data_IF_760104962226
#
_entry.id   IF_760104962226
#
_cell.length_a   1.000
_cell.length_b   1.000
_cell.length_c   1.000
_cell.angle_alpha   90.00
_cell.angle_beta   90.00
_cell.angle_gamma   90.00
#
_symmetry.space_group_name_H-M   'P 1'
#
loop_
_entity.id
_entity.type
_entity.pdbx_description
1 polymer ?
#
# COMPACT_ATOMS: atom_id res chain seq x y z
N UNK A 1 14.87 -34.39 19.23
CA UNK A 1 14.18 -33.27 20.00
C UNK A 1 14.50 -32.36 19.06
N UNK A 2 13.31 -31.30 19.36
CA UNK A 2 12.99 -29.97 18.12
C UNK A 2 12.37 -30.36 16.66
N UNK A 3 11.11 -30.77 16.95
CA UNK A 3 10.02 -30.47 15.60
C UNK A 3 9.14 -29.95 16.79
N UNK A 4 9.30 -28.22 17.41
CA UNK A 4 7.93 -27.43 17.86
C UNK A 4 8.24 -26.16 16.85
N UNK A 5 9.35 -25.87 15.90
CA UNK A 5 9.36 -24.23 15.37
C UNK A 5 8.93 -24.10 14.20
N UNK A 6 8.48 -25.21 13.32
CA UNK A 6 7.86 -25.24 12.11
C UNK A 6 6.19 -24.77 11.60
N UNK A 7 5.55 -24.35 12.74
CA UNK A 7 4.42 -24.31 12.52
C UNK A 7 3.99 -22.89 12.96
N UNK A 8 4.80 -22.03 13.61
CA UNK A 8 3.87 -20.50 14.67
C UNK A 8 3.16 -19.86 13.60
N UNK A 9 3.83 -20.04 12.17
CA UNK A 9 3.43 -18.80 10.99
C UNK A 9 2.22 -19.81 10.51
N UNK A 10 1.98 -21.04 10.46
CA UNK A 10 0.94 -22.20 9.49
C UNK A 10 1.52 -22.16 8.06
N UNK A 11 0.79 -21.57 7.30
CA UNK A 11 1.52 -21.72 5.53
C UNK A 11 2.66 -21.25 5.63
N UNK A 12 2.66 -19.85 6.16
CA UNK A 12 3.52 -18.96 5.95
C UNK A 12 5.39 -19.18 6.60
N UNK A 13 5.44 -20.61 6.79
CA UNK A 13 6.63 -21.01 7.94
C UNK A 13 7.46 -21.62 6.57
N UNK A 14 7.19 -21.48 5.46
CA UNK A 14 8.59 -22.13 4.32
C UNK A 14 9.26 -20.53 3.93
N UNK A 15 10.52 -20.99 3.72
CA UNK A 15 11.86 -20.23 3.62
C UNK A 15 11.22 -18.82 2.53
N UNK A 16 10.60 -19.19 1.59
CA UNK A 16 10.39 -18.23 0.62
C UNK A 16 9.16 -17.34 0.95
N UNK A 17 8.71 -17.33 2.07
CA UNK A 17 7.46 -16.61 2.68
C UNK A 17 8.34 -15.62 3.83
N UNK A 18 9.56 -15.77 4.81
CA UNK A 18 10.91 -15.57 5.39
C UNK A 18 11.71 -14.90 5.30
N UNK A 19 12.05 -15.35 3.88
CA UNK A 19 13.39 -14.62 3.20
C UNK A 19 12.94 -13.22 2.51
N UNK A 20 13.96 -12.27 3.27
CA UNK A 20 13.99 -10.91 3.26
C UNK A 20 14.44 -10.41 2.21
N UNK A 21 13.41 -9.42 1.47
CA UNK A 21 14.25 -8.59 0.30
C UNK A 21 14.48 -7.42 0.69
N UNK A 22 13.59 -6.26 1.56
CA UNK A 22 13.93 -5.17 2.44
C UNK A 22 13.92 -5.52 3.55
N UNK A 23 14.88 -4.60 4.01
CA UNK A 23 14.60 -4.53 5.56
C UNK A 23 14.67 -3.00 6.06
N UNK A 24 14.06 -2.89 7.02
CA UNK A 24 13.64 -1.62 7.70
C UNK A 24 14.03 -1.47 9.13
N UNK A 25 14.78 -0.20 9.95
CA UNK A 25 14.53 -0.24 11.22
C UNK A 25 13.10 0.54 11.85
N UNK A 26 12.48 0.15 12.54
CA UNK A 26 11.33 0.30 12.98
C UNK A 26 11.14 0.65 14.47
N UNK A 27 10.57 1.57 15.04
CA UNK A 27 9.81 1.47 16.28
C UNK A 27 8.15 1.17 16.30
N UNK A 28 7.71 0.08 17.17
CA UNK A 28 6.58 -0.42 17.09
C UNK A 28 6.15 0.14 18.21
N UNK A 29 4.90 0.80 17.51
CA UNK A 29 3.83 1.46 18.77
C UNK A 29 2.46 0.32 19.45
N UNK A 30 2.75 -0.18 20.29
CA UNK A 30 1.30 -1.37 20.50
C UNK A 30 1.07 -0.82 22.09
N UNK A 31 -0.12 -1.34 22.32
CA UNK A 31 -1.04 -0.99 23.64
C UNK A 31 -0.32 -1.85 24.13
N UNK A 32 0.26 -3.04 24.53
CA UNK A 32 1.09 -3.99 24.95
C UNK A 32 2.66 -4.02 25.56
N UNK A 33 2.94 -2.52 25.30
CA UNK A 33 4.44 -2.28 25.90
C UNK A 33 3.97 -0.55 26.02
N UNK A 34 4.55 0.12 26.86
CA UNK A 34 4.17 1.28 27.36
C UNK A 34 5.41 2.40 26.28
N UNK A 35 6.91 1.59 26.21
CA UNK A 35 7.22 2.51 25.30
C UNK A 35 7.39 1.77 24.05
N UNK A 36 7.67 2.24 22.68
CA UNK A 36 8.13 2.02 21.74
C UNK A 36 9.33 1.38 21.25
N UNK A 37 8.93 -0.49 20.81
CA UNK A 37 9.64 -1.40 20.51
C UNK A 37 10.33 -1.63 19.65
N UNK A 38 11.98 -1.30 19.60
CA UNK A 38 12.64 -1.57 18.64
C UNK A 38 12.36 -2.98 17.77
N UNK A 39 12.22 -2.91 16.27
CA UNK A 39 12.52 -3.65 15.61
C UNK A 39 13.06 -3.86 13.80
N UNK A 40 13.18 -4.96 13.18
CA UNK A 40 13.33 -4.69 12.56
C UNK A 40 12.57 -4.99 11.11
N UNK A 41 11.63 -4.67 10.55
CA UNK A 41 10.26 -4.86 10.07
C UNK A 41 11.02 -5.04 8.37
N UNK A 42 10.98 -6.42 7.81
CA UNK A 42 11.23 -7.13 7.07
C UNK A 42 9.94 -7.75 5.80
N UNK A 43 10.33 -6.86 4.77
CA UNK A 43 9.11 -7.48 3.82
C UNK A 43 9.94 -8.55 2.61
N UNK A 44 9.02 -9.67 2.48
CA UNK A 44 9.28 -10.64 1.91
C UNK A 44 8.49 -10.74 0.40
N UNK A 45 8.66 -11.82 -0.36
CA UNK A 45 7.74 -11.96 -1.40
C UNK A 45 6.15 -11.47 -1.42
N UNK A 46 6.09 -12.27 -0.04
CA UNK A 46 3.97 -12.71 0.04
C UNK A 46 4.18 -12.14 1.82
N UNK A 47 4.86 -11.73 2.65
CA UNK A 47 4.81 -11.32 4.28
C UNK A 47 5.63 -10.23 4.21
N UNK A 48 4.75 -9.18 5.51
CA UNK A 48 5.51 -8.52 6.45
C UNK A 48 6.13 -9.33 7.80
N UNK A 49 7.07 -8.73 8.23
CA UNK A 49 7.52 -9.63 9.07
C UNK A 49 8.81 -8.89 10.02
N UNK A 50 8.40 -9.00 11.14
CA UNK A 50 8.91 -7.99 12.35
C UNK A 50 9.77 -9.05 13.32
N UNK A 51 11.05 -8.92 12.98
CA UNK A 51 12.25 -9.54 13.73
C UNK A 51 12.67 -8.78 14.92
N UNK A 52 13.46 -9.52 15.57
CA UNK A 52 14.15 -8.70 16.78
C UNK A 52 15.34 -8.37 16.19
N UNK A 53 15.81 -7.44 16.65
CA UNK A 53 17.11 -6.61 16.16
C UNK A 53 18.19 -7.19 16.63
N UNK A 54 18.43 -8.06 17.72
CA UNK A 54 19.82 -8.38 18.67
C UNK A 54 19.60 -10.18 18.08
N UNK A 55 18.74 -10.63 17.99
CA UNK A 55 18.76 -11.87 17.92
C UNK A 55 18.25 -13.06 16.28
N UNK A 56 17.58 -11.74 15.84
CA UNK A 56 16.93 -12.08 14.46
C UNK A 56 15.89 -13.15 14.16
N UNK A 57 15.18 -13.63 15.82
CA UNK A 57 14.38 -14.08 15.73
C UNK A 57 12.77 -13.79 14.83
N UNK A 58 12.12 -14.73 14.15
CA UNK A 58 10.60 -13.84 13.90
C UNK A 58 9.93 -13.62 15.25
N UNK A 59 8.72 -12.38 15.45
CA UNK A 59 7.98 -12.17 16.55
C UNK A 59 6.84 -12.32 16.03
N UNK A 60 6.69 -12.16 14.81
CA UNK A 60 5.47 -11.78 13.83
C UNK A 60 5.30 -12.01 12.64
N UNK A 61 4.75 -12.23 11.93
CA UNK A 61 4.20 -12.41 10.24
C UNK A 61 3.22 -12.14 10.02
N UNK A 62 2.94 -11.21 9.02
CA UNK A 62 1.44 -10.84 8.58
C UNK A 62 1.42 -11.29 6.83
N UNK A 63 0.60 -11.32 6.07
CA UNK A 63 0.60 -11.37 4.90
C UNK A 63 0.20 -10.13 4.27
N UNK A 64 1.04 -9.73 2.96
CA UNK A 64 0.98 -8.68 2.14
C UNK A 64 -0.29 -8.87 1.47
N UNK A 65 -0.78 -10.14 1.32
CA UNK A 65 -2.26 -10.20 0.88
C UNK A 65 -3.54 -9.63 1.64
N UNK A 66 -3.07 -9.92 3.38
CA UNK A 66 -3.92 -8.89 3.86
C UNK A 66 -4.16 -7.59 4.53
N UNK A 67 -3.19 -6.92 3.98
CA UNK A 67 -3.18 -5.12 3.88
C UNK A 67 -3.96 -4.70 2.84
N UNK A 68 -4.73 -3.96 3.86
CA UNK A 68 -6.05 -3.33 3.45
C UNK A 68 -5.79 -1.75 2.85
N UNK A 69 -5.07 -1.08 4.09
CA UNK A 69 -4.72 0.52 3.41
C UNK A 69 -2.98 0.50 4.28
N UNK A 70 -2.66 1.82 3.51
CA UNK A 70 -1.11 1.93 4.26
C UNK A 70 -1.78 3.65 4.42
N UNK A 71 -1.52 4.02 6.01
CA UNK A 71 -1.54 5.64 6.46
C UNK A 71 -0.62 6.35 6.97
N UNK A 72 -0.20 6.74 5.84
CA UNK A 72 0.88 8.21 6.42
C UNK A 72 0.55 9.20 7.34
N UNK A 73 1.27 9.32 8.44
CA UNK A 73 0.47 10.17 9.36
C UNK A 73 1.36 11.52 9.28
N UNK A 74 0.04 12.43 8.88
CA UNK A 74 0.54 14.18 8.42
C UNK A 74 1.31 14.75 9.93
N UNK A 75 1.05 14.07 10.99
CA UNK A 75 1.30 15.10 12.14
C UNK A 75 3.02 14.79 12.06
N UNK A 76 3.42 13.05 12.27
CA UNK A 76 4.24 12.92 12.70
C UNK A 76 5.25 12.18 11.19
N UNK A 77 6.37 12.98 11.01
CA UNK A 77 6.70 12.64 10.05
C UNK A 77 7.25 11.01 9.82
N UNK A 78 7.58 10.49 10.69
CA UNK A 78 8.43 9.09 11.09
C UNK A 78 7.07 7.77 11.42
N UNK A 79 5.96 8.69 11.45
CA UNK A 79 4.97 7.82 11.55
C UNK A 79 3.77 6.81 10.60
N UNK A 80 3.62 5.93 10.82
CA UNK A 80 3.11 4.67 9.84
C UNK A 80 2.02 4.02 10.28
N UNK A 81 0.92 3.65 9.65
CA UNK A 81 0.00 2.93 10.53
C UNK A 81 -0.12 1.50 9.22
N UNK A 82 -0.46 0.62 9.41
CA UNK A 82 -0.65 -0.47 8.53
C UNK A 82 -2.24 -1.05 8.99
N UNK A 83 -2.81 -1.07 7.78
CA UNK A 83 -4.06 -1.68 8.27
C UNK A 83 -4.76 -2.96 7.83
N UNK A 84 -5.00 -3.78 7.91
CA UNK A 84 -5.32 -5.22 7.59
C UNK A 84 -7.04 -5.52 7.47
N UNK A 85 -7.44 -6.30 6.52
CA UNK A 85 -8.74 -6.55 6.01
C UNK A 85 -10.02 -7.04 7.29
N UNK A 86 -9.08 -7.62 8.32
CA UNK A 86 -10.06 -7.97 9.66
C UNK A 86 -9.73 -6.93 10.96
N UNK A 87 -9.43 -5.75 9.98
CA UNK A 87 -9.64 -4.42 10.81
C UNK A 87 -8.44 -4.62 12.12
N UNK A 88 -7.75 -5.25 12.04
CA UNK A 88 -6.33 -5.39 13.01
C UNK A 88 -5.77 -4.11 12.37
N UNK A 89 -4.90 -3.15 13.19
CA UNK A 89 -3.53 -2.52 12.74
C UNK A 89 -2.39 -2.19 13.37
N UNK A 90 -1.45 -1.74 12.77
CA UNK A 90 -0.34 -2.03 13.46
C UNK A 90 0.43 -0.11 13.07
N UNK A 91 0.89 -0.17 14.08
CA UNK A 91 1.41 1.54 14.07
C UNK A 91 3.01 1.13 14.27
N UNK A 92 3.77 2.12 13.43
CA UNK A 92 5.25 2.12 13.35
C UNK A 92 5.49 3.68 13.01
N UNK A 93 6.69 3.72 13.87
CA UNK A 93 8.06 4.76 13.41
C UNK A 93 8.92 4.63 12.81
N UNK A 94 9.28 5.20 11.97
CA UNK A 94 10.97 4.85 10.72
C UNK A 94 11.53 6.20 10.49
N UNK A 95 12.67 6.67 10.97
CA UNK A 95 13.30 7.24 10.05
C UNK A 95 13.28 7.50 8.33
N UNK A 96 13.40 6.22 7.85
CA UNK A 96 13.16 5.77 6.42
C UNK A 96 11.63 5.89 5.63
N UNK A 97 11.23 6.34 6.71
CA UNK A 97 9.57 5.86 6.49
C UNK A 97 8.77 6.09 4.68
N UNK A 98 9.20 7.29 3.87
CA UNK A 98 8.96 7.27 2.73
C UNK A 98 9.68 5.91 1.55
N UNK A 99 10.44 5.49 1.71
CA UNK A 99 11.24 4.70 1.31
C UNK A 99 10.77 3.04 1.38
N UNK A 100 10.41 3.07 3.25
CA UNK A 100 9.75 2.02 3.51
C UNK A 100 7.95 1.72 2.74
N UNK A 101 7.89 3.13 2.90
CA UNK A 101 6.36 3.16 2.45
C UNK A 101 6.34 2.53 1.00
N UNK A 102 7.34 3.22 -0.10
CA UNK A 102 7.43 3.01 -0.98
C UNK A 102 7.36 1.50 -1.51
N UNK A 103 8.57 0.50 -0.53
CA UNK A 103 8.65 -0.70 -0.96
C UNK A 103 7.54 -1.61 -0.62
N UNK A 104 6.81 -1.23 0.79
CA UNK A 104 5.45 -2.06 0.89
C UNK A 104 4.61 -1.85 0.07
N UNK A 105 4.12 -0.61 -0.71
CA UNK A 105 3.30 -0.41 -1.39
C UNK A 105 3.84 -1.32 -2.63
N UNK A 106 5.13 -1.17 -2.66
CA UNK A 106 5.59 -2.42 -3.94
C UNK A 106 5.33 -3.71 -4.20
N UNK A 107 5.54 -3.98 -2.76
CA UNK A 107 5.77 -5.55 -2.35
C UNK A 107 4.01 -5.59 -2.25
N UNK A 108 3.40 -5.14 -1.50
CA UNK A 108 1.67 -5.47 -1.71
C UNK A 108 1.40 -6.11 -2.89
N UNK A 109 1.73 -4.94 -4.13
CA UNK A 109 1.20 -5.05 -5.04
C UNK A 109 1.90 -6.01 -6.29
N UNK A 110 3.41 -6.39 -5.75
CA UNK A 110 3.82 -7.79 -6.07
C UNK A 110 3.04 -8.78 -5.91
N UNK A 111 2.72 -8.97 -4.72
CA UNK A 111 1.98 -10.16 -4.03
C UNK A 111 0.66 -10.45 -4.98
N UNK A 112 0.21 -9.79 -5.74
CA UNK A 112 -0.86 -9.60 -6.41
C UNK A 112 -2.15 -8.79 -5.40
N UNK A 113 -2.11 -8.10 -4.47
CA UNK A 113 -3.34 -7.29 -3.84
C UNK A 113 -2.24 -5.84 -4.74
N UNK A 114 -3.56 -5.12 -5.75
CA UNK A 114 -3.41 -4.03 -6.67
C UNK A 114 -4.06 -3.20 -5.97
N UNK A 115 -4.98 -3.17 -5.33
CA UNK A 115 -5.75 -1.97 -5.15
C UNK A 115 -5.48 -1.50 -3.68
N UNK A 116 -4.45 -1.94 -3.10
CA UNK A 116 -3.81 -1.02 -1.86
C UNK A 116 -3.38 0.33 -2.23
N UNK A 117 -3.77 1.42 -1.61
CA UNK A 117 -3.01 2.58 -1.91
C UNK A 117 -2.56 3.48 -0.47
N UNK A 118 -1.83 4.06 -0.38
CA UNK A 118 -1.08 5.15 0.64
C UNK A 118 -2.38 6.26 1.19
N UNK A 119 -2.70 6.33 2.40
CA UNK A 119 -3.94 7.20 2.61
C UNK A 119 -2.98 8.49 3.81
N UNK A 120 -3.94 9.35 3.68
CA UNK A 120 -2.91 10.28 4.80
C UNK A 120 -3.76 10.48 6.25
N UNK A 121 -4.95 9.85 5.96
CA UNK A 121 -5.87 10.11 7.46
C UNK A 121 -6.10 8.06 7.27
N UNK A 122 -6.37 8.14 8.57
CA UNK A 122 -6.79 6.89 9.40
C UNK A 122 -8.41 6.44 8.68
N UNK A 123 -9.21 5.46 8.44
CA UNK A 123 -10.63 6.07 8.10
C UNK A 123 -11.26 5.67 9.60
N UNK A 124 -11.89 6.79 9.32
CA UNK A 124 -13.05 6.78 10.91
C UNK A 124 -13.92 5.96 9.96
N UNK A 125 -14.08 4.79 10.98
CA UNK A 125 -15.96 4.00 10.28
C UNK A 125 -17.20 4.80 10.53
N UNK A 126 -16.96 5.86 10.52
CA UNK A 126 -18.39 6.95 10.98
C UNK A 126 -18.70 7.59 9.17
N UNK A 127 -17.97 7.52 8.36
CA UNK A 127 -18.25 7.78 6.79
C UNK A 127 -18.19 6.45 5.60
N UNK A 128 -18.36 5.44 6.12
CA UNK A 128 -18.30 4.33 4.85
C UNK A 128 -19.93 4.11 4.64
N UNK A 129 -21.01 5.15 4.48
CA UNK A 129 -22.15 5.18 4.13
C UNK A 129 -22.88 5.21 2.67
N UNK A 130 -21.48 5.97 1.93
CA UNK A 130 -21.74 5.76 0.55
C UNK A 130 -21.46 4.42 -0.78
N UNK A 131 -22.71 4.46 -1.19
CA UNK A 131 -22.70 3.53 -1.62
C UNK A 131 -21.98 3.90 -3.49
N UNK A 132 -20.83 2.59 -3.76
CA UNK A 132 -19.93 2.47 -4.64
C UNK A 132 -20.78 1.76 -5.81
N UNK A 133 -22.17 2.77 -6.46
CA UNK A 133 -22.51 2.62 -7.25
C UNK A 133 -22.29 3.92 -8.73
N UNK A 134 -21.59 3.72 -9.30
CA UNK A 134 -21.02 4.82 -10.27
C UNK A 134 -21.91 3.99 -11.24
N UNK A 135 -22.99 4.17 -11.33
CA UNK A 135 -23.53 4.08 -12.75
C UNK A 135 -22.89 4.86 -13.46
N UNK A 136 -22.13 4.40 -14.58
CA UNK A 136 -21.95 4.94 -15.81
C UNK A 136 -22.90 5.71 -16.28
N UNK A 137 -22.41 7.14 -16.41
CA UNK A 137 -23.41 7.67 -17.07
C UNK A 137 -22.78 8.24 -18.39
N UNK A 138 -22.85 7.41 -19.24
CA UNK A 138 -22.31 7.77 -20.91
C UNK A 138 -22.93 9.44 -21.14
N UNK A 139 -22.46 10.27 -20.86
CA UNK A 139 -22.46 11.70 -21.42
C UNK A 139 -21.67 12.59 -20.11
N UNK A 140 -20.37 12.91 -21.10
CA UNK A 140 -19.94 14.21 -20.82
C UNK A 140 -18.27 13.86 -21.41
N UNK A 141 -18.41 13.34 -22.69
CA UNK A 141 -17.13 13.16 -23.51
C UNK A 141 -16.85 15.03 -24.03
N UNK A 142 -16.43 15.94 -23.23
CA UNK A 142 -16.32 17.34 -23.94
C UNK A 142 -15.11 18.07 -23.13
N UNK A 143 -14.96 18.14 -23.78
CA UNK A 143 -13.49 19.34 -23.67
C UNK A 143 -12.10 19.80 -22.84
N UNK A 144 -11.05 19.25 -23.67
CA UNK A 144 -10.13 20.34 -23.72
C UNK A 144 -8.74 19.72 -24.60
N UNK A 145 -8.71 19.96 -26.03
CA UNK A 145 -7.34 20.30 -26.57
C UNK A 145 -7.79 20.83 -27.69
N UNK A 146 -7.53 22.21 -27.86
CA UNK A 146 -7.62 23.03 -28.64
C UNK A 146 -6.28 22.71 -29.26
N UNK A 147 -5.84 22.00 -30.00
CA UNK A 147 -4.91 22.19 -31.09
C UNK A 147 -5.17 22.15 -32.58
N UNK A 148 -4.97 23.15 -33.20
CA UNK A 148 -5.69 23.90 -33.83
C UNK A 148 -4.45 23.79 -34.68
N UNK A 149 -4.08 22.83 -35.50
CA UNK A 149 -3.19 22.39 -36.58
C UNK A 149 -4.07 23.14 -37.92
N UNK A 150 -3.58 24.21 -38.37
CA UNK A 150 -3.94 24.54 -39.76
C UNK A 150 -3.65 24.22 -40.58
N UNK A 151 -5.50 23.99 -41.40
CA UNK A 151 -5.83 23.60 -42.60
C UNK A 151 -5.11 22.71 -43.69
N UNK A 152 -5.38 21.56 -43.98
CA UNK A 152 -5.88 21.06 -45.19
C UNK A 152 -6.88 20.89 -46.13
N UNK A 153 -7.08 21.93 -47.27
CA UNK A 153 -8.01 20.85 -48.36
C UNK A 153 -9.33 20.90 -48.77
N UNK A 154 -10.30 21.62 -49.49
CA UNK A 154 -10.81 20.82 -50.77
C UNK A 154 -11.06 21.94 -51.35
N UNK A 155 -11.14 22.15 -52.58
CA UNK A 155 -11.27 21.91 -53.72
C UNK A 155 -12.65 22.96 -54.27
N UNK A 156 -12.50 23.06 -55.55
CA UNK A 156 -12.98 24.35 -56.11
C UNK A 156 -14.52 24.21 -56.68
N UNK A 157 -15.14 25.20 -57.31
CA UNK A 157 -15.87 25.29 -58.73
C UNK A 157 -17.19 25.58 -58.00
N UNK A 158 -18.29 26.24 -57.93
CA UNK A 158 -18.33 27.06 -59.08
C UNK A 158 -19.26 28.19 -59.43
N UNK A 159 -19.40 29.40 -59.96
CA UNK A 159 -20.06 30.17 -60.81
C UNK A 159 -21.03 30.96 -60.25
N UNK A 160 -21.46 32.14 -60.29
CA UNK A 160 -22.47 32.87 -60.54
C UNK A 160 -22.81 34.21 -59.92
N UNK A 161 -22.31 35.48 -60.60
CA UNK A 161 -23.36 36.33 -61.18
C UNK A 161 -24.38 37.34 -59.74
N UNK A 162 -23.91 38.16 -59.20
CA UNK A 162 -23.73 39.58 -60.62
C UNK A 162 -23.18 40.68 -59.69
#
# INVERSE_FOLDING_TARGET
MISFKNHKFGKFSEDEHITSLAEFKVQKISPRHHDPVVRTLCLSETCIIERDPATYIIVSCYPLSDVFAIIRDTESPQMFTVEFIRGATKKFMSTDRDSLLASLLDGVRASGNRDVCVKMNQLTEALDFAPVISTVDEEVESQHLRFSCSSSRNICRSSGEV
#
